data_IF_832193997555
#
_entry.id   IF_832193997555
#
_cell.length_a   1.000
_cell.length_b   1.000
_cell.length_c   1.000
_cell.angle_alpha   90.00
_cell.angle_beta   90.00
_cell.angle_gamma   90.00
#
_symmetry.space_group_name_H-M   'P 1'
#
loop_
_entity.id
_entity.type
_entity.pdbx_description
1 polymer ?
#
# COMPACT_ATOMS: atom_id res chain seq x y z
N UNK A 1 -20.88 -6.43 0.04
CA UNK A 1 -21.17 -5.33 -0.45
C UNK A 1 -22.13 -4.66 -0.07
N UNK A 2 -21.96 -3.42 0.38
CA UNK A 2 -23.22 -2.61 1.06
C UNK A 2 -23.74 -1.99 -0.22
N UNK A 3 -22.97 -2.17 -1.17
CA UNK A 3 -23.95 -1.19 -2.63
C UNK A 3 -23.87 -2.40 -3.66
N UNK A 4 -23.66 -3.52 -3.83
CA UNK A 4 -24.07 -4.38 -4.20
C UNK A 4 -25.62 -4.88 -5.11
N UNK A 5 -26.06 -4.68 -5.78
CA UNK A 5 -27.55 -5.08 -6.35
C UNK A 5 -27.64 -6.97 -6.04
N UNK A 6 -26.33 -7.62 -6.48
CA UNK A 6 -26.01 -9.27 -6.21
C UNK A 6 -25.10 -9.51 -5.34
N UNK A 7 -25.52 -9.04 -3.62
CA UNK A 7 -25.06 -9.56 -3.02
C UNK A 7 -24.21 -10.56 -2.37
N UNK A 8 -24.74 -11.70 -2.74
CA UNK A 8 -24.51 -12.71 -2.42
C UNK A 8 -23.19 -13.45 -3.46
N UNK A 9 -23.51 -13.12 -4.66
CA UNK A 9 -22.42 -13.47 -5.45
C UNK A 9 -20.99 -12.42 -5.18
N UNK A 10 -21.34 -11.68 -4.96
CA UNK A 10 -20.09 -10.15 -4.59
C UNK A 10 -19.84 -11.17 -3.04
N UNK A 11 -20.50 -11.53 -2.38
CA UNK A 11 -19.80 -12.82 -1.43
C UNK A 11 -19.28 -14.03 -1.95
N UNK A 12 -19.63 -14.42 -2.35
CA UNK A 12 -18.58 -15.81 -3.03
C UNK A 12 -17.67 -15.74 -3.65
N UNK A 13 -17.24 -14.55 -4.74
CA UNK A 13 -16.60 -13.95 -5.28
C UNK A 13 -15.36 -13.66 -4.48
N UNK A 14 -15.58 -13.07 -3.02
CA UNK A 14 -14.88 -12.89 -2.07
C UNK A 14 -14.36 -13.69 -1.22
N UNK A 15 -14.90 -15.49 -0.94
CA UNK A 15 -14.41 -16.35 -0.81
C UNK A 15 -13.29 -17.17 -1.52
N UNK A 16 -14.23 -17.18 -2.53
CA UNK A 16 -13.50 -17.74 -4.06
C UNK A 16 -11.79 -16.94 -4.03
N UNK A 17 -11.85 -16.10 -3.84
CA UNK A 17 -10.42 -15.33 -3.59
C UNK A 17 -9.73 -15.69 -2.57
N UNK A 18 -10.01 -15.34 -1.78
CA UNK A 18 -9.68 -15.74 -0.11
C UNK A 18 -9.25 -17.50 0.28
N UNK A 19 -9.88 -17.68 -0.48
CA UNK A 19 -9.53 -19.49 -0.49
C UNK A 19 -7.96 -19.58 -0.70
N UNK A 20 -7.60 -20.71 0.16
CA UNK A 20 -5.58 -21.25 0.52
C UNK A 20 -5.12 -21.17 -1.17
N UNK A 21 -6.05 -21.92 -2.01
CA UNK A 21 -4.99 -22.78 -2.99
C UNK A 21 -5.12 -21.26 -4.06
N UNK A 22 -5.92 -19.79 -3.74
CA UNK A 22 -6.27 -18.85 -4.18
C UNK A 22 -5.29 -17.83 -3.99
N UNK A 23 -4.65 -17.70 -2.71
CA UNK A 23 -4.23 -17.37 -2.04
C UNK A 23 -2.41 -17.59 -2.11
N UNK A 24 -2.21 -18.92 -2.68
CA UNK A 24 -1.23 -19.38 -2.87
C UNK A 24 -0.94 -18.95 -4.56
N UNK A 25 -1.86 -19.27 -4.97
CA UNK A 25 -1.72 -19.10 -6.59
C UNK A 25 -1.18 -17.46 -6.66
N UNK A 26 -1.57 -17.03 -6.14
CA UNK A 26 -1.72 -15.07 -5.97
C UNK A 26 -0.04 -14.79 -5.21
N UNK A 27 0.59 -15.64 -4.40
CA UNK A 27 1.61 -15.18 -3.71
C UNK A 27 3.12 -16.00 -4.85
N UNK A 28 2.80 -16.90 -5.60
CA UNK A 28 3.90 -17.43 -6.42
C UNK A 28 3.35 -16.75 -7.72
N UNK A 29 2.50 -15.80 -7.69
CA UNK A 29 2.73 -15.30 -9.46
C UNK A 29 3.22 -13.71 -8.88
N UNK A 30 4.00 -13.51 -7.64
CA UNK A 30 4.41 -12.53 -7.29
C UNK A 30 3.33 -11.25 -6.58
N UNK A 31 2.52 -11.33 -6.35
CA UNK A 31 1.54 -10.90 -5.13
C UNK A 31 1.76 -11.29 -3.70
N UNK A 32 1.14 -10.28 -2.91
CA UNK A 32 1.29 -10.47 -1.68
C UNK A 32 -0.09 -10.92 -1.32
N UNK A 33 -0.27 -12.28 -0.84
CA UNK A 33 -1.23 -12.90 -0.02
C UNK A 33 -1.69 -12.45 1.30
N UNK A 34 -3.22 -12.40 1.43
CA UNK A 34 -3.80 -11.37 2.59
C UNK A 34 -3.41 -12.99 3.55
N UNK A 35 -3.53 -14.15 3.24
CA UNK A 35 -3.90 -15.43 3.65
C UNK A 35 -3.41 -16.48 3.50
N UNK A 36 -1.76 -16.14 2.38
CA UNK A 36 -1.02 -17.91 2.14
C UNK A 36 -0.73 -18.17 3.44
N UNK A 37 -0.44 -19.50 3.33
CA UNK A 37 0.27 -20.30 4.57
C UNK A 37 1.91 -20.08 3.59
N UNK A 38 2.72 -19.81 3.90
CA UNK A 38 4.46 -19.25 3.54
C UNK A 38 4.95 -20.77 3.17
N UNK A 39 3.87 -22.27 3.75
CA UNK A 39 4.87 -23.07 2.82
C UNK A 39 4.37 -23.63 1.87
N UNK A 40 2.59 -22.73 0.98
CA UNK A 40 2.49 -22.82 -0.23
C UNK A 40 3.26 -22.24 -1.26
N UNK A 41 4.58 -21.18 -0.45
CA UNK A 41 4.79 -20.36 -1.58
C UNK A 41 6.54 -21.21 -2.23
N UNK A 42 6.32 -21.69 -3.62
CA UNK A 42 7.63 -22.15 -4.06
C UNK A 42 8.53 -21.29 -4.95
N UNK A 43 7.65 -20.04 -5.48
CA UNK A 43 8.35 -19.31 -5.68
C UNK A 43 9.42 -18.91 -4.93
N UNK A 44 10.88 -18.63 -4.86
CA UNK A 44 11.83 -18.35 -4.20
C UNK A 44 12.02 -16.27 -3.69
N UNK A 45 11.75 -16.33 -5.19
CA UNK A 45 11.26 -14.27 -4.93
C UNK A 45 10.18 -14.07 -4.30
N UNK A 46 8.82 -14.93 -4.72
CA UNK A 46 7.71 -14.58 -4.26
C UNK A 46 7.84 -14.48 -2.37
N UNK A 47 8.98 -15.84 -1.88
CA UNK A 47 8.53 -16.02 -0.60
C UNK A 47 10.11 -15.05 0.28
N UNK A 48 10.90 -14.45 -0.59
CA UNK A 48 11.27 -13.29 -0.03
C UNK A 48 10.42 -12.30 0.17
N UNK A 49 9.55 -12.00 -1.16
CA UNK A 49 8.71 -10.47 -1.29
C UNK A 49 7.67 -10.89 0.40
N UNK A 50 7.45 -12.47 0.40
CA UNK A 50 5.93 -12.49 1.53
C UNK A 50 6.79 -12.49 2.61
N UNK A 51 8.24 -12.81 3.08
CA UNK A 51 8.82 -13.15 4.56
C UNK A 51 9.18 -11.55 4.58
N UNK A 52 9.66 -10.84 3.87
CA UNK A 52 10.00 -9.03 3.77
C UNK A 52 8.86 -8.69 4.12
N UNK A 53 7.44 -8.99 3.45
CA UNK A 53 5.97 -8.31 3.53
C UNK A 53 5.61 -8.63 5.57
N UNK A 54 6.10 -9.78 5.73
CA UNK A 54 5.29 -10.22 6.81
C UNK A 54 6.54 -9.90 7.94
N UNK A 55 7.74 -9.21 8.05
CA UNK A 55 8.06 -9.42 8.45
C UNK A 55 8.06 -7.40 8.89
N UNK A 56 7.74 -6.68 7.80
CA UNK A 56 7.07 -5.42 7.78
C UNK A 56 5.97 -5.43 8.97
N UNK A 57 4.92 -6.12 8.57
CA UNK A 57 3.51 -5.95 9.53
C UNK A 57 3.65 -6.24 10.62
N UNK A 58 4.63 -7.63 10.83
CA UNK A 58 4.99 -7.74 12.43
C UNK A 58 5.76 -6.80 13.32
N UNK A 59 6.24 -5.94 13.01
CA UNK A 59 6.81 -4.45 13.18
C UNK A 59 5.63 -3.48 13.34
N UNK A 60 4.82 -3.38 12.89
CA UNK A 60 3.36 -2.31 12.86
C UNK A 60 4.06 -1.49 11.79
N UNK A 61 5.02 -1.71 10.79
CA UNK A 61 5.68 -1.11 9.63
C UNK A 61 4.66 -0.65 8.71
N UNK A 62 3.79 -0.99 8.55
CA UNK A 62 2.67 -0.67 7.24
C UNK A 62 1.98 0.48 7.68
N UNK A 63 2.49 1.28 7.07
CA UNK A 63 1.33 2.69 6.52
C UNK A 63 0.29 2.49 5.95
N UNK A 64 -1.10 2.91 6.55
CA UNK A 64 -2.08 3.01 5.10
C UNK A 64 -1.62 3.71 3.83
N UNK A 65 -2.12 3.09 2.57
CA UNK A 65 -1.25 3.73 1.66
C UNK A 65 -2.37 5.19 1.46
N UNK A 66 -1.72 6.51 2.05
CA UNK A 66 -2.89 7.24 1.92
C UNK A 66 -2.74 7.78 0.32
N UNK A 67 -3.96 8.00 -0.32
CA UNK A 67 -3.74 9.10 -1.47
C UNK A 67 -3.92 10.41 -0.15
N UNK A 68 -2.70 11.36 -0.10
CA UNK A 68 -2.29 11.44 1.05
C UNK A 68 -2.79 12.66 2.29
N UNK A 69 -2.48 12.53 3.61
CA UNK A 69 -3.42 12.67 4.51
C UNK A 69 -4.20 13.89 4.13
N UNK A 70 -3.88 14.86 3.56
CA UNK A 70 -4.89 15.68 2.41
C UNK A 70 -5.07 15.74 1.50
N UNK A 71 -5.87 16.11 0.29
CA UNK A 71 -6.50 16.23 -0.70
C UNK A 71 -5.10 17.00 -1.91
N UNK A 72 -4.89 16.03 -2.77
CA UNK A 72 -4.05 16.60 -3.67
C UNK A 72 -2.86 15.97 -2.97
N UNK A 73 -2.38 15.89 -2.14
CA UNK A 73 -1.20 16.12 -1.60
C UNK A 73 0.19 14.88 -2.08
N UNK A 74 -0.49 14.20 -2.58
CA UNK A 74 0.25 13.23 -3.96
C UNK A 74 1.48 13.78 -4.96
N UNK A 75 0.61 14.85 -5.51
CA UNK A 75 1.27 15.49 -6.58
C UNK A 75 2.50 16.59 -5.78
N UNK A 76 2.51 16.48 -4.06
CA UNK A 76 3.52 17.49 -3.83
C UNK A 76 5.12 16.92 -3.83
N UNK A 77 4.88 15.76 -2.70
CA UNK A 77 5.91 14.90 -2.76
C UNK A 77 6.36 14.20 -4.11
N UNK A 78 5.77 14.09 -4.89
CA UNK A 78 6.47 13.52 -6.15
C UNK A 78 7.29 14.72 -6.68
N UNK A 79 6.70 16.21 -6.82
CA UNK A 79 7.20 17.17 -7.16
C UNK A 79 8.35 17.99 -6.54
N UNK A 80 8.28 17.58 -5.09
CA UNK A 80 9.36 18.42 -4.17
C UNK A 80 10.67 16.81 -4.01
N UNK A 81 10.26 16.01 -4.09
CA UNK A 81 10.96 14.61 -4.62
C UNK A 81 11.81 14.77 -5.99
N UNK A 82 11.16 15.26 -6.77
CA UNK A 82 12.28 15.04 -8.10
C UNK A 82 12.89 16.61 -8.01
N UNK A 83 12.53 18.01 -6.93
CA UNK A 83 13.27 19.04 -6.77
C UNK A 83 14.24 18.48 -6.07
N UNK A 84 14.14 17.56 -4.91
CA UNK A 84 15.66 16.92 -3.75
C UNK A 84 16.52 15.98 -4.98
N UNK A 85 16.23 15.51 -5.91
CA UNK A 85 16.90 14.47 -6.32
C UNK A 85 18.08 15.22 -7.33
N UNK A 86 17.37 16.28 -8.12
CA UNK A 86 17.80 16.63 -9.28
C UNK A 86 18.38 18.24 -9.10
N UNK A 87 18.76 17.95 -6.96
CA UNK A 87 19.39 19.38 -6.77
C UNK A 87 18.34 20.56 -6.92
N UNK A 88 17.49 21.05 -6.94
CA UNK A 88 16.94 22.29 -7.24
C UNK A 88 16.13 23.29 -6.15
N UNK A 89 15.91 21.91 -4.89
CA UNK A 89 15.88 22.49 -3.76
C UNK A 89 16.82 21.81 -2.78
N UNK A 90 16.60 22.74 -1.87
CA UNK A 90 17.38 21.81 -0.75
C UNK A 90 16.47 20.95 0.02
N UNK A 91 16.91 20.35 1.14
CA UNK A 91 15.93 19.19 1.98
C UNK A 91 15.43 20.20 2.87
N UNK A 92 15.95 21.11 3.23
CA UNK A 92 15.20 22.44 4.22
C UNK A 92 13.70 22.32 3.61
N UNK A 93 14.06 23.11 2.15
CA UNK A 93 12.94 23.85 1.16
C UNK A 93 12.16 22.64 0.92
N UNK A 94 12.41 21.78 0.55
CA UNK A 94 11.29 20.51 0.45
C UNK A 94 10.62 19.92 1.62
N UNK A 95 11.19 19.90 3.14
CA UNK A 95 10.30 19.71 4.66
C UNK A 95 9.24 20.64 4.55
N UNK A 96 9.87 21.62 3.73
CA UNK A 96 8.78 22.79 4.33
C UNK A 96 7.56 23.34 3.64
N UNK A 97 7.58 22.80 1.83
CA UNK A 97 6.77 22.85 0.84
C UNK A 97 5.67 21.99 1.24
N UNK A 98 6.56 20.23 1.86
CA UNK A 98 5.27 19.36 2.29
C UNK A 98 4.72 19.85 3.70
N UNK A 99 5.40 20.44 4.62
CA UNK A 99 4.68 20.93 5.95
C UNK A 99 3.79 21.45 5.58
N UNK A 100 3.81 22.58 4.40
CA UNK A 100 3.18 23.72 4.17
C UNK A 100 1.90 23.20 3.63
N UNK A 101 1.88 22.27 2.32
CA UNK A 101 0.53 21.55 1.71
C UNK A 101 -0.14 21.02 2.74
N UNK A 102 0.67 19.67 3.37
CA UNK A 102 0.05 18.92 4.72
C UNK A 102 -1.14 20.55 5.69
N UNK A 103 -0.36 21.28 6.53
CA UNK A 103 -0.78 22.15 6.99
C UNK A 103 -2.01 23.16 6.29
N UNK A 104 -2.40 23.31 5.12
CA UNK A 104 -3.54 23.75 4.11
C UNK A 104 -4.28 22.94 3.95
N UNK A 105 -3.91 21.90 3.60
CA UNK A 105 -4.91 20.61 3.07
C UNK A 105 -5.44 19.32 4.56
N UNK A 106 -5.50 19.69 5.75
CA UNK A 106 -6.01 18.88 7.07
C UNK A 106 -7.17 19.54 7.30
N UNK A 107 -8.04 18.79 7.72
CA UNK A 107 -9.12 19.15 8.44
C UNK A 107 -8.58 19.99 9.46
N UNK A 108 -9.71 20.73 9.89
CA UNK A 108 -9.30 22.07 10.92
C UNK A 108 -9.58 21.26 11.79
N UNK A 109 -9.56 20.99 13.25
CA UNK A 109 -10.53 20.58 14.64
C UNK A 109 -11.65 21.46 14.73
#
# INVERSE_FOLDING_TARGET
PANSENSELALDFIDITMRPEIQAILGNNGGIPVAAAEEDITDEKSMELVAAFNTILNDDGLAFYPDWPVPGFYDVIVAEGQKLINQSATPEQVRDNLAAAYNEGRPTE
#
